data_IF_490067489374
#
_entry.id   IF_490067489374
#
_cell.length_a   1.000
_cell.length_b   1.000
_cell.length_c   1.000
_cell.angle_alpha   90.00
_cell.angle_beta   90.00
_cell.angle_gamma   90.00
#
_symmetry.space_group_name_H-M   'P 1'
#
loop_
_entity.id
_entity.type
_entity.pdbx_description
1 polymer ?
#
# COMPACT_ATOMS: atom_id res chain seq x y z
N UNK A 1 -2.27 32.88 18.09
CA UNK A 1 -2.18 34.49 17.58
C UNK A 1 -1.71 35.06 16.64
N UNK A 2 -2.36 36.02 15.82
CA UNK A 2 -1.35 37.10 14.86
C UNK A 2 -0.14 37.25 15.45
N UNK A 3 -0.10 37.43 16.37
CA UNK A 3 1.11 37.67 16.90
C UNK A 3 2.87 36.76 17.16
N UNK A 4 1.49 35.90 17.09
CA UNK A 4 2.55 34.07 17.33
C UNK A 4 3.06 34.25 16.19
N UNK A 5 2.33 34.04 14.99
CA UNK A 5 2.74 34.26 13.49
C UNK A 5 3.93 35.41 12.71
N UNK A 6 3.34 36.45 13.47
CA UNK A 6 4.85 37.34 12.94
C UNK A 6 6.00 36.82 14.36
N UNK A 7 5.92 36.52 15.66
CA UNK A 7 7.32 36.20 15.90
C UNK A 7 7.75 35.08 14.77
N UNK A 8 7.12 33.86 14.84
CA UNK A 8 7.54 32.75 13.88
C UNK A 8 8.26 33.28 12.50
N UNK A 9 7.76 34.04 12.14
CA UNK A 9 8.23 34.87 10.69
C UNK A 9 9.76 35.66 10.97
N UNK A 10 9.29 36.38 11.94
CA UNK A 10 10.77 37.32 12.64
C UNK A 10 12.08 35.80 12.90
N UNK A 11 11.78 34.82 14.05
CA UNK A 11 12.62 33.81 13.77
C UNK A 11 13.37 32.88 12.81
N UNK A 12 12.32 32.98 11.77
CA UNK A 12 12.92 32.36 10.52
C UNK A 12 13.35 33.41 9.63
N UNK A 13 13.23 34.67 9.61
CA UNK A 13 14.07 35.42 8.69
C UNK A 13 15.25 35.79 9.19
N UNK A 14 15.75 35.85 10.62
CA UNK A 14 16.61 36.10 11.28
C UNK A 14 17.36 35.26 11.76
N UNK A 15 17.16 33.65 11.39
CA UNK A 15 17.90 32.73 11.85
C UNK A 15 19.48 32.72 11.24
N UNK A 16 20.26 32.91 12.27
CA UNK A 16 21.73 33.23 11.81
C UNK A 16 22.28 31.81 11.15
N UNK A 17 21.87 30.60 10.98
CA UNK A 17 22.31 29.45 10.28
C UNK A 17 20.74 28.95 9.43
N UNK A 18 20.35 30.22 8.16
CA UNK A 18 19.42 29.58 8.07
C UNK A 18 19.14 28.25 7.03
N UNK A 19 18.29 27.20 7.47
CA UNK A 19 18.68 25.88 7.52
C UNK A 19 16.77 25.96 6.62
N UNK A 20 16.01 27.09 6.99
CA UNK A 20 15.01 27.26 6.00
C UNK A 20 14.92 28.61 5.31
N UNK A 21 14.54 28.56 4.07
CA UNK A 21 14.63 29.73 3.32
C UNK A 21 14.17 31.25 3.92
N UNK A 22 14.30 31.91 4.35
CA UNK A 22 13.56 33.45 4.71
C UNK A 22 12.19 33.60 3.32
N UNK A 23 11.50 34.46 4.00
CA UNK A 23 10.30 35.18 3.27
C UNK A 23 10.74 35.53 2.39
N UNK A 24 11.79 36.57 2.30
CA UNK A 24 12.51 37.00 0.59
C UNK A 24 12.73 35.83 -0.58
N UNK A 25 12.86 34.43 -0.23
CA UNK A 25 13.53 33.51 -1.30
C UNK A 25 12.09 33.42 -1.79
N UNK A 26 10.76 33.24 -0.77
CA UNK A 26 9.55 32.90 -1.29
C UNK A 26 9.05 34.15 -2.36
N UNK A 27 9.29 35.47 -1.56
CA UNK A 27 8.58 36.75 -2.56
C UNK A 27 9.68 36.71 -3.71
N UNK A 28 11.10 35.90 -4.23
CA UNK A 28 11.58 35.94 -5.29
C UNK A 28 10.55 35.03 -6.37
N UNK A 29 10.50 33.70 -5.87
CA UNK A 29 9.52 32.53 -6.51
C UNK A 29 8.35 33.18 -6.96
N UNK A 30 7.41 33.83 -6.23
CA UNK A 30 6.20 34.03 -6.43
C UNK A 30 6.08 35.44 -7.91
N UNK A 31 7.34 36.16 -7.93
CA UNK A 31 7.90 37.31 -8.66
C UNK A 31 7.96 36.49 -9.89
N UNK A 32 9.20 35.75 -9.61
CA UNK A 32 9.55 34.50 -11.24
C UNK A 32 8.30 33.89 -11.76
N UNK A 33 7.73 33.22 -10.80
CA UNK A 33 6.48 32.47 -11.43
C UNK A 33 5.64 33.69 -12.29
N UNK A 34 5.16 34.99 -11.55
CA UNK A 34 4.53 36.14 -12.13
C UNK A 34 5.16 36.25 -13.32
N UNK A 35 6.39 36.91 -13.82
CA UNK A 35 6.89 37.20 -14.32
C UNK A 35 7.16 36.60 -15.78
N UNK A 36 7.35 35.25 -15.18
CA UNK A 36 7.26 34.02 -17.05
C UNK A 36 6.19 33.05 -16.61
N UNK A 37 5.03 33.71 -16.12
CA UNK A 37 3.74 32.68 -16.17
C UNK A 37 3.80 31.33 -15.84
N UNK A 38 4.58 30.92 -14.85
CA UNK A 38 4.68 29.68 -14.33
C UNK A 38 3.66 29.38 -13.19
N UNK A 39 3.21 28.83 -13.30
CA UNK A 39 1.93 27.73 -12.40
C UNK A 39 3.24 27.53 -11.20
N UNK A 40 2.71 28.30 -10.00
CA UNK A 40 3.21 28.60 -8.29
C UNK A 40 2.40 27.32 -7.99
N UNK A 41 2.82 26.68 -7.05
CA UNK A 41 2.49 25.68 -6.32
C UNK A 41 2.89 26.45 -4.85
N UNK A 42 1.78 27.06 -4.64
CA UNK A 42 1.98 27.28 -2.88
C UNK A 42 1.86 26.86 -1.89
N UNK A 43 3.35 26.26 -1.64
CA UNK A 43 3.14 25.21 -0.27
C UNK A 43 3.61 26.02 0.73
N UNK A 44 4.03 27.23 0.96
CA UNK A 44 3.66 28.17 2.19
C UNK A 44 2.02 28.09 2.37
N UNK A 45 1.52 28.61 1.63
CA UNK A 45 0.03 28.64 2.39
C UNK A 45 -0.56 26.78 2.19
N UNK A 46 -0.27 26.11 1.61
CA UNK A 46 -0.63 24.87 1.73
C UNK A 46 -0.49 24.14 3.64
N UNK A 47 0.33 24.54 3.57
CA UNK A 47 1.21 24.18 5.07
C UNK A 47 0.32 25.00 5.92
N UNK A 48 0.40 26.56 5.84
CA UNK A 48 -0.21 27.42 6.87
C UNK A 48 -2.02 27.28 6.83
N UNK A 49 -2.17 26.33 5.91
CA UNK A 49 -3.62 27.00 6.46
C UNK A 49 -4.31 25.23 6.87
N UNK A 50 -3.10 24.36 7.07
CA UNK A 50 -3.21 22.98 7.47
C UNK A 50 -2.25 23.46 9.04
N UNK A 51 -2.21 24.27 9.35
CA UNK A 51 -1.33 24.87 10.81
C UNK A 51 -2.10 25.26 11.48
N UNK A 52 -2.20 25.52 13.23
CA UNK A 52 -3.02 26.10 14.13
C UNK A 52 -2.27 27.89 13.84
N UNK A 53 -2.86 28.46 13.58
CA UNK A 53 -2.58 29.83 13.61
C UNK A 53 -1.45 30.03 12.25
N UNK A 54 -1.22 29.19 11.17
CA UNK A 54 -1.02 29.32 10.13
C UNK A 54 0.69 29.15 10.55
N UNK A 55 1.40 28.48 11.95
CA UNK A 55 2.68 28.40 12.24
C UNK A 55 2.68 26.56 12.01
N UNK A 56 3.20 25.90 11.09
CA UNK A 56 3.76 24.72 10.95
C UNK A 56 4.48 24.02 11.78
N UNK A 57 4.26 22.78 12.69
CA UNK A 57 4.66 22.43 13.61
C UNK A 57 5.03 20.98 13.54
N UNK A 58 4.79 19.75 14.47
CA UNK A 58 5.07 18.90 14.39
C UNK A 58 3.88 18.02 13.86
N UNK A 59 2.60 18.70 13.42
CA UNK A 59 1.43 18.32 13.12
C UNK A 59 1.96 17.67 11.46
N UNK A 60 3.26 18.67 10.49
CA UNK A 60 3.05 18.22 9.25
C UNK A 60 5.01 18.08 9.01
N UNK A 61 5.52 18.08 10.11
CA UNK A 61 6.68 18.09 10.45
C UNK A 61 7.51 17.09 11.27
N UNK A 62 8.52 16.12 11.26
CA UNK A 62 9.11 15.31 12.32
C UNK A 62 10.41 16.07 12.97
N UNK A 63 10.65 16.93 12.27
CA UNK A 63 11.66 17.99 12.77
C UNK A 63 11.67 19.30 12.52
N UNK A 64 12.94 20.07 12.98
CA UNK A 64 12.48 21.85 12.44
C UNK A 64 13.15 22.02 10.77
N UNK A 65 13.02 20.80 9.87
CA UNK A 65 13.30 20.62 8.48
C UNK A 65 11.97 20.16 7.49
N UNK A 66 12.48 18.75 8.12
CA UNK A 66 11.75 17.50 7.19
C UNK A 66 10.20 17.59 7.84
N UNK A 67 9.44 17.74 6.46
CA UNK A 67 8.25 17.10 6.74
C UNK A 67 7.96 15.67 7.76
N UNK A 68 6.82 15.35 7.86
CA UNK A 68 6.21 14.07 8.55
C UNK A 68 5.68 13.48 7.20
N UNK A 69 5.22 12.56 7.66
CA UNK A 69 4.37 11.37 6.00
C UNK A 69 3.05 12.25 5.98
N UNK A 70 2.57 12.75 7.06
CA UNK A 70 1.20 13.89 6.71
C UNK A 70 1.61 14.95 6.13
N UNK A 71 2.79 15.52 6.39
CA UNK A 71 3.06 16.89 5.54
C UNK A 71 3.61 16.58 4.12
N UNK A 72 4.40 15.78 3.67
CA UNK A 72 4.27 14.36 2.14
C UNK A 72 3.44 14.87 1.90
N UNK A 73 2.74 14.03 2.22
CA UNK A 73 1.53 13.71 1.79
C UNK A 73 0.35 14.76 1.45
N UNK A 74 0.38 15.96 1.86
CA UNK A 74 0.10 17.36 1.40
C UNK A 74 0.62 18.10 0.47
N UNK A 75 1.86 18.03 0.62
CA UNK A 75 2.35 18.09 -0.90
C UNK A 75 2.25 17.64 -1.90
N UNK A 76 2.35 16.30 -1.75
CA UNK A 76 1.96 15.73 -2.98
C UNK A 76 0.29 15.85 -3.22
N UNK A 77 -0.43 15.84 -2.68
CA UNK A 77 -2.17 16.73 -2.87
C UNK A 77 -1.55 17.98 -3.44
N UNK A 78 -1.16 18.87 -3.45
CA UNK A 78 -1.33 20.03 -3.63
C UNK A 78 -0.44 20.20 -5.19
N UNK A 79 0.80 19.29 -5.31
CA UNK A 79 1.45 19.61 -6.77
C UNK A 79 -0.23 18.49 -7.51
N UNK A 80 -0.45 17.54 -7.03
CA UNK A 80 -1.21 16.64 -7.83
C UNK A 80 -2.60 17.65 -8.39
N UNK A 81 -3.20 18.62 -7.35
CA UNK A 81 -4.29 19.64 -7.89
C UNK A 81 -4.18 20.51 -9.27
N UNK A 82 -2.51 20.70 -8.88
CA UNK A 82 -2.08 21.63 -9.59
C UNK A 82 -1.65 21.83 -11.22
N UNK A 83 -0.77 19.91 -10.76
CA UNK A 83 -1.17 19.51 -11.99
C UNK A 83 -2.04 19.29 -13.17
N UNK A 84 -3.20 18.78 -12.51
CA UNK A 84 -4.46 18.51 -13.23
C UNK A 84 -5.16 19.59 -13.71
N UNK A 85 -5.27 20.25 -12.67
CA UNK A 85 -5.02 21.86 -13.15
C UNK A 85 -4.70 22.26 -14.27
N UNK A 86 -4.05 22.18 -14.55
CA UNK A 86 -2.87 22.27 -15.66
C UNK A 86 -2.59 20.94 -16.69
N UNK A 87 -3.91 20.32 -16.58
CA UNK A 87 -4.48 19.32 -17.50
C UNK A 87 -3.11 18.29 -18.07
N UNK A 88 -2.94 18.28 -16.48
CA UNK A 88 -1.34 16.99 -17.21
C UNK A 88 -1.89 15.80 -15.70
N UNK A 89 -1.96 14.33 -16.00
CA UNK A 89 -1.72 14.36 -17.49
C UNK A 89 -3.12 14.54 -18.03
N UNK A 90 -3.01 14.48 -19.11
CA UNK A 90 -4.61 14.65 -20.01
C UNK A 90 -5.49 13.54 -20.25
N UNK A 91 -5.05 12.64 -19.41
CA UNK A 91 -6.40 11.64 -19.04
C UNK A 91 -5.73 11.17 -18.11
N UNK A 92 -6.72 11.13 -16.79
CA UNK A 92 -6.70 10.21 -15.66
C UNK A 92 -7.57 9.00 -15.75
N UNK A 93 -6.84 7.89 -15.50
CA UNK A 93 -7.29 6.31 -15.64
C UNK A 93 -8.35 6.49 -14.66
N UNK A 94 -8.56 7.13 -13.38
CA UNK A 94 -9.97 6.77 -12.93
C UNK A 94 -9.92 8.38 -11.98
N UNK A 95 -10.86 8.73 -11.86
CA UNK A 95 -10.85 10.42 -10.66
C UNK A 95 -10.18 9.96 -9.73
N UNK A 96 -8.90 10.25 -9.19
CA UNK A 96 -8.32 9.95 -8.20
C UNK A 96 -9.19 10.89 -6.86
N UNK A 97 -9.52 9.98 -6.06
CA UNK A 97 -10.53 10.70 -4.77
C UNK A 97 -8.50 10.98 -3.90
N UNK A 98 -8.57 12.17 -3.60
CA UNK A 98 -7.32 12.67 -2.91
C UNK A 98 -7.76 12.19 -1.30
N UNK A 99 -6.90 11.47 -0.43
CA UNK A 99 -7.05 11.18 0.76
C UNK A 99 -5.89 11.57 1.68
N UNK A 100 -6.11 12.41 2.61
CA UNK A 100 -4.98 12.94 3.40
C UNK A 100 -3.97 12.01 4.30
N UNK A 101 -4.69 10.65 4.51
CA UNK A 101 -3.78 9.40 4.50
C UNK A 101 -2.44 9.67 4.17
N UNK A 102 -0.84 9.59 4.78
CA UNK A 102 -0.01 8.86 4.50
C UNK A 102 -0.46 7.54 3.30
N UNK A 103 0.33 7.19 1.89
CA UNK A 103 0.28 5.68 1.44
C UNK A 103 1.36 5.51 1.87
N UNK A 104 1.50 4.13 2.28
CA UNK A 104 1.96 3.21 2.33
C UNK A 104 3.08 3.41 3.63
N UNK A 105 2.27 3.93 4.84
CA UNK A 105 3.28 4.53 5.76
C UNK A 105 2.40 3.66 7.07
N UNK A 106 2.80 2.94 7.61
CA UNK A 106 2.32 2.24 9.05
C UNK A 106 3.05 2.56 10.32
N UNK A 107 2.06 1.97 11.24
CA UNK A 107 2.24 1.97 12.48
C UNK A 107 3.94 2.26 12.61
N UNK A 108 4.42 0.98 12.33
CA UNK A 108 5.94 0.52 12.25
C UNK A 108 6.96 1.55 11.93
N UNK A 109 6.15 2.04 10.60
CA UNK A 109 7.37 3.65 10.18
C UNK A 109 7.20 4.48 10.79
N UNK A 110 5.87 4.71 11.34
CA UNK A 110 5.98 6.05 12.41
C UNK A 110 7.06 5.47 13.74
N UNK A 111 6.76 4.47 14.22
CA UNK A 111 7.74 3.91 15.31
C UNK A 111 8.86 4.04 14.90
N UNK A 112 9.54 3.59 13.70
CA UNK A 112 10.89 3.64 13.61
C UNK A 112 11.80 5.15 13.43
N UNK A 113 10.25 6.24 13.10
CA UNK A 113 10.83 7.52 12.77
C UNK A 113 11.51 8.04 14.48
N UNK A 114 10.02 7.62 15.50
CA UNK A 114 9.86 8.08 16.35
C UNK A 114 11.49 8.16 17.34
N UNK A 115 11.67 6.24 16.78
CA UNK A 115 13.11 5.73 17.76
C UNK A 115 14.20 6.54 17.40
N UNK A 116 13.99 6.97 15.89
CA UNK A 116 15.10 7.73 15.54
C UNK A 116 15.46 9.29 15.73
N UNK A 117 14.25 9.86 15.67
CA UNK A 117 14.13 11.31 16.41
C UNK A 117 14.45 11.16 18.12
N UNK A 118 14.00 10.08 18.88
CA UNK A 118 14.86 10.31 19.92
C UNK A 118 16.23 10.41 19.84
N UNK A 119 16.63 9.21 19.51
CA UNK A 119 18.09 9.12 19.42
C UNK A 119 18.70 10.18 18.75
N UNK A 120 18.07 10.65 18.18
CA UNK A 120 18.93 11.99 17.68
C UNK A 120 18.80 13.25 18.62
N UNK A 121 17.24 13.16 19.22
CA UNK A 121 17.43 14.48 20.48
C UNK A 121 18.11 14.25 21.35
N UNK A 122 18.39 13.18 21.94
CA UNK A 122 19.36 12.44 23.17
C UNK A 122 21.15 12.07 22.93
N UNK A 123 21.81 12.76 21.50
CA UNK A 123 22.71 12.62 21.71
C UNK A 123 23.45 13.73 21.20
N UNK A 124 24.90 14.11 20.41
CA UNK A 124 24.93 15.65 20.36
C UNK A 124 24.57 16.29 18.89
N UNK A 125 24.21 17.27 19.56
CA UNK A 125 24.55 18.74 20.56
C UNK A 125 23.51 18.84 21.50
N UNK A 126 22.76 17.75 21.43
CA UNK A 126 21.81 18.05 22.52
C UNK A 126 22.16 17.09 23.84
N UNK A 127 23.15 16.08 23.80
CA UNK A 127 23.32 15.84 24.95
C UNK A 127 24.93 14.60 24.73
N UNK A 128 26.30 15.14 25.37
CA UNK A 128 27.04 14.39 25.43
C UNK A 128 26.89 12.82 26.36
N UNK A 129 25.91 12.29 27.14
CA UNK A 129 26.10 11.17 27.39
C UNK A 129 25.26 10.65 26.45
N UNK A 130 25.58 8.81 26.42
CA UNK A 130 25.07 7.73 26.33
C UNK A 130 23.25 7.99 25.90
N UNK A 131 22.65 7.13 25.23
CA UNK A 131 21.48 7.46 24.73
C UNK A 131 21.07 6.28 25.95
N UNK A 132 20.01 6.84 26.56
CA UNK A 132 19.10 5.84 27.44
C UNK A 132 17.43 5.64 26.90
N UNK A 133 17.60 3.88 26.22
CA UNK A 133 16.24 3.70 25.52
C UNK A 133 15.35 3.40 26.51
N UNK A 134 15.85 3.00 27.70
CA UNK A 134 14.40 2.53 28.63
C UNK A 134 13.69 4.30 29.00
N UNK A 135 14.09 5.40 28.65
CA UNK A 135 12.78 6.76 28.55
C UNK A 135 12.08 6.65 27.29
N UNK A 136 12.67 5.67 26.37
CA UNK A 136 11.27 5.91 25.09
C UNK A 136 10.45 5.42 25.55
N UNK A 137 9.20 5.99 25.16
CA UNK A 137 7.80 5.92 24.84
C UNK A 137 7.73 5.62 23.68
N UNK A 138 6.91 4.18 23.23
CA UNK A 138 6.51 3.46 22.12
C UNK A 138 5.23 4.27 21.96
N UNK A 139 5.42 4.73 20.70
CA UNK A 139 4.07 5.57 20.06
C UNK A 139 2.79 4.66 19.81
N UNK A 140 2.95 3.16 19.68
CA UNK A 140 1.99 1.89 19.24
C UNK A 140 2.43 1.24 20.78
N UNK A 141 2.85 0.50 20.35
CA UNK A 141 3.02 -0.69 21.74
C UNK A 141 4.40 -1.19 21.42
N UNK A 142 4.86 -2.12 22.60
CA UNK A 142 5.98 -2.32 23.01
C UNK A 142 6.52 -3.35 21.59
N UNK A 143 5.83 -4.33 20.87
CA UNK A 143 6.36 -5.15 19.86
C UNK A 143 6.80 -4.35 18.59
N UNK A 144 5.69 -3.28 18.44
CA UNK A 144 6.52 -2.24 17.38
C UNK A 144 7.23 -1.54 17.43
N UNK A 145 7.53 -1.15 18.79
CA UNK A 145 9.13 -0.51 18.92
C UNK A 145 10.40 -1.39 19.54
N UNK A 146 9.83 -2.62 19.34
CA UNK A 146 11.09 -3.59 19.55
C UNK A 146 11.34 -4.03 18.17
N UNK A 147 10.42 -4.11 16.79
CA UNK A 147 10.79 -4.23 15.45
C UNK A 147 11.38 -2.81 14.78
N UNK A 148 11.02 -1.60 15.68
CA UNK A 148 11.59 -0.54 15.28
C UNK A 148 12.96 -0.76 15.40
N UNK A 149 13.45 -1.03 16.72
CA UNK A 149 14.82 -0.82 17.53
C UNK A 149 15.40 -2.36 16.68
N UNK A 150 14.89 -3.54 16.11
CA UNK A 150 15.88 -4.06 15.42
C UNK A 150 16.34 -3.75 14.27
N UNK A 151 15.47 -3.22 13.03
CA UNK A 151 15.43 -2.65 12.28
C UNK A 151 16.74 -1.81 12.11
N UNK A 152 16.77 -0.55 13.63
CA UNK A 152 17.75 0.49 13.44
C UNK A 152 18.91 -0.17 14.38
N UNK A 153 18.93 -0.73 15.21
CA UNK A 153 20.21 -1.20 15.80
C UNK A 153 21.12 -2.95 15.42
N UNK A 154 20.34 -3.49 14.99
CA UNK A 154 20.38 -4.98 15.00
C UNK A 154 20.06 -5.26 13.21
N UNK A 155 20.52 -4.50 12.33
CA UNK A 155 20.60 -4.97 10.79
C UNK A 155 19.22 -6.09 10.32
N UNK A 156 18.08 -5.96 11.53
CA UNK A 156 17.37 -6.59 10.70
C UNK A 156 16.54 -6.20 9.26
N UNK A 157 17.20 -6.74 8.30
CA UNK A 157 16.25 -6.10 6.91
C UNK A 157 14.30 -5.34 7.16
N UNK A 158 14.45 -4.72 6.47
CA UNK A 158 13.67 -3.65 6.71
C UNK A 158 12.13 -4.34 6.18
N UNK A 159 12.41 -5.37 5.04
CA UNK A 159 10.84 -6.19 4.55
C UNK A 159 10.70 -7.43 5.72
N UNK A 160 11.94 -7.74 6.38
CA UNK A 160 11.40 -8.61 7.75
C UNK A 160 10.79 -8.15 8.44
N UNK A 161 11.26 -6.96 9.08
CA UNK A 161 10.74 -6.55 10.24
C UNK A 161 8.41 -6.32 9.66
N UNK A 162 8.71 -5.87 8.90
CA UNK A 162 7.52 -5.24 8.30
C UNK A 162 6.87 -6.47 8.29
N UNK A 163 7.10 -7.66 7.61
CA UNK A 163 6.56 -9.27 7.54
C UNK A 163 5.91 -9.27 9.08
N UNK A 164 7.02 -9.63 9.94
CA UNK A 164 6.76 -9.78 11.27
C UNK A 164 5.80 -8.70 11.83
N UNK A 165 5.43 -7.49 11.44
CA UNK A 165 4.21 -6.54 11.89
C UNK A 165 3.02 -7.74 11.50
N UNK A 166 3.19 -7.91 10.06
CA UNK A 166 1.92 -8.10 9.01
C UNK A 166 1.71 -9.32 9.89
N UNK A 167 2.27 -10.78 10.22
CA UNK A 167 2.17 -11.75 10.87
C UNK A 167 1.97 -11.72 12.06
N UNK A 168 1.95 -10.45 12.82
CA UNK A 168 1.81 -10.15 14.81
C UNK A 168 0.13 -9.61 14.07
N UNK A 169 -0.02 -8.71 13.77
CA UNK A 169 -1.39 -8.12 12.89
C UNK A 169 -2.36 -9.46 12.95
N UNK A 170 -1.81 -10.38 11.80
CA UNK A 170 -2.25 -11.72 11.51
C UNK A 170 -2.76 -12.30 12.35
N UNK A 171 -2.11 -12.36 13.51
CA UNK A 171 -2.73 -13.07 14.73
C UNK A 171 -3.98 -12.95 15.59
N UNK A 172 -3.20 -11.65 15.76
CA UNK A 172 -4.37 -10.27 16.48
C UNK A 172 -5.93 -10.52 15.72
N UNK A 173 -6.25 -11.15 14.44
CA UNK A 173 -7.24 -10.79 13.65
C UNK A 173 -7.39 -9.17 13.19
N UNK A 174 -6.35 -8.67 13.10
CA UNK A 174 -6.40 -7.40 12.37
C UNK A 174 -5.46 -7.18 10.90
N UNK A 175 -6.82 -8.08 10.26
CA UNK A 175 -6.48 -7.79 8.94
C UNK A 175 -6.09 -6.76 7.82
N UNK A 176 -6.79 -5.95 8.17
CA UNK A 176 -6.55 -4.90 7.41
C UNK A 176 -4.99 -3.98 7.83
N UNK A 177 -4.15 -4.26 9.12
CA UNK A 177 -3.01 -3.69 9.51
C UNK A 177 -2.19 -4.23 8.77
N UNK A 178 -2.73 -5.68 9.15
CA UNK A 178 -1.41 -6.89 8.44
C UNK A 178 -1.09 -6.45 6.90
N UNK A 179 -2.21 -6.49 6.53
CA UNK A 179 -2.32 -6.32 4.49
C UNK A 179 -1.52 -4.84 4.27
N UNK A 180 -1.96 -3.98 5.14
CA UNK A 180 -1.06 -2.58 5.10
C UNK A 180 0.33 -2.74 4.93
N UNK A 181 0.88 -3.75 5.82
CA UNK A 181 2.15 -4.04 6.23
C UNK A 181 2.90 -4.79 4.58
N UNK A 182 1.76 -5.99 4.60
CA UNK A 182 2.62 -6.48 3.32
C UNK A 182 2.64 -4.88 1.73
N UNK A 183 1.44 -4.19 1.56
CA UNK A 183 1.28 -3.77 0.50
C UNK A 183 2.42 -1.91 0.79
N UNK A 184 2.90 -2.16 1.74
CA UNK A 184 4.01 -1.21 2.20
C UNK A 184 5.55 -1.85 1.09
N UNK A 185 5.25 -3.44 1.89
CA UNK A 185 6.40 -3.86 1.11
C UNK A 185 6.58 -4.22 -0.16
N UNK A 186 5.42 -4.20 -0.69
CA UNK A 186 5.14 -4.79 -1.94
C UNK A 186 5.15 -2.90 -2.74
N UNK A 187 5.09 -1.98 -1.81
CA UNK A 187 5.27 -0.50 -2.76
C UNK A 187 6.54 -0.19 -2.97
N UNK A 188 7.64 -0.93 -2.23
CA UNK A 188 9.15 -0.20 -2.23
C UNK A 188 9.54 -1.66 -2.24
N UNK A 189 9.51 -2.91 -2.78
CA UNK A 189 9.85 -3.90 -3.47
C UNK A 189 8.92 -4.87 -4.24
N UNK A 190 8.76 -4.11 -5.41
CA UNK A 190 7.76 -4.83 -6.12
C UNK A 190 8.15 -6.34 -6.71
N UNK A 191 9.16 -6.57 -6.84
CA UNK A 191 9.89 -7.72 -7.68
C UNK A 191 9.95 -8.54 -6.44
N UNK A 192 9.68 -8.49 -5.15
CA UNK A 192 9.80 -9.49 -4.13
C UNK A 192 8.08 -10.20 -4.60
N UNK A 193 7.54 -11.19 -5.40
CA UNK A 193 7.04 -12.10 -5.75
C UNK A 193 6.16 -12.62 -4.60
N UNK A 194 7.15 -13.11 -3.55
CA UNK A 194 6.59 -13.89 -2.29
C UNK A 194 5.53 -12.89 -1.31
N UNK A 195 5.63 -11.80 -1.19
CA UNK A 195 4.94 -10.13 -0.23
C UNK A 195 3.66 -10.18 -1.38
N UNK A 196 3.51 -10.52 -2.73
CA UNK A 196 2.03 -10.56 -3.30
C UNK A 196 1.31 -11.53 -2.63
N UNK A 197 2.15 -12.68 -3.06
CA UNK A 197 0.91 -13.91 -2.35
C UNK A 197 0.81 -13.70 -0.74
N UNK A 198 1.32 -13.04 0.40
CA UNK A 198 0.94 -13.03 1.13
C UNK A 198 0.08 -12.11 1.50
N UNK A 199 0.27 -11.03 0.80
CA UNK A 199 -1.20 -9.70 0.47
C UNK A 199 -2.36 -10.74 -0.28
N UNK A 200 -2.31 -11.43 -0.98
CA UNK A 200 -3.30 -12.08 -1.64
C UNK A 200 -4.31 -12.99 -0.78
N UNK A 201 -3.35 -13.74 0.17
CA UNK A 201 -3.94 -14.64 1.44
C UNK A 201 -4.48 -13.55 2.39
N UNK A 202 -3.61 -12.35 2.79
CA UNK A 202 -4.48 -11.43 3.46
C UNK A 202 -5.96 -10.93 3.38
N UNK A 203 -5.56 -10.43 2.12
CA UNK A 203 -6.73 -10.25 1.31
C UNK A 203 -8.32 -11.19 1.52
N UNK A 204 -7.88 -12.23 1.20
CA UNK A 204 -8.97 -13.56 1.13
C UNK A 204 -9.27 -13.43 2.33
N UNK A 205 -8.66 -13.46 3.51
CA UNK A 205 -9.37 -13.35 4.43
C UNK A 205 -10.18 -12.28 5.14
N UNK A 206 -9.35 -11.34 5.10
CA UNK A 206 -10.39 -9.84 4.70
C UNK A 206 -11.72 -9.93 4.07
N UNK A 207 -11.87 -10.87 2.81
CA UNK A 207 -12.57 -10.44 1.74
C UNK A 207 -12.40 -9.12 0.92
N UNK A 208 -11.15 -8.67 1.07
CA UNK A 208 -11.38 -7.28 0.28
C UNK A 208 -10.58 -8.11 -1.50
N UNK A 209 -11.83 -8.02 -2.50
CA UNK A 209 -11.36 -8.41 -3.58
C UNK A 209 -10.78 -7.69 -4.65
N UNK A 210 -10.97 -6.44 -4.18
CA UNK A 210 -10.46 -5.24 -4.71
C UNK A 210 -8.84 -5.42 -4.82
N UNK A 211 -8.57 -5.33 -3.42
CA UNK A 211 -7.10 -5.85 -3.13
C UNK A 211 -6.50 -6.91 -3.45
N UNK A 212 -7.12 -7.85 -3.47
CA UNK A 212 -6.60 -9.23 -4.21
C UNK A 212 -6.57 -9.10 -6.32
N UNK A 213 -6.91 -8.46 -6.08
CA UNK A 213 -6.86 -8.41 -7.96
C UNK A 213 -6.00 -7.16 -8.34
N UNK A 214 -5.71 -6.67 -7.22
CA UNK A 214 -4.70 -4.82 -7.16
C UNK A 214 -3.17 -5.97 -7.10
N UNK A 215 -3.00 -7.03 -5.67
CA UNK A 215 -2.06 -7.75 -5.51
C UNK A 215 -1.85 -8.55 -6.61
N UNK A 216 -2.46 -9.46 -7.26
CA UNK A 216 -2.47 -10.26 -8.72
C UNK A 216 -1.19 -9.55 -9.77
N UNK A 217 -2.42 -8.12 -10.13
CA UNK A 217 -1.94 -7.31 -11.13
C UNK A 217 -0.45 -6.81 -11.31
N UNK A 218 0.02 -6.85 -9.89
CA UNK A 218 0.94 -6.22 -9.36
C UNK A 218 2.03 -7.09 -9.44
N UNK A 219 1.97 -7.91 -9.31
CA UNK A 219 2.70 -9.46 -9.40
C UNK A 219 3.32 -10.00 -10.72
N UNK A 220 2.42 -9.68 -11.58
CA UNK A 220 2.37 -10.70 -13.01
C UNK A 220 3.68 -10.05 -14.02
N UNK A 221 3.95 -8.66 -13.65
CA UNK A 221 5.06 -8.20 -14.35
C UNK A 221 6.52 -8.96 -13.91
N UNK A 222 6.32 -9.43 -12.81
CA UNK A 222 7.77 -9.98 -12.11
C UNK A 222 7.70 -11.22 -11.62
N UNK A 223 7.23 -12.50 -12.60
CA UNK A 223 6.98 -13.43 -12.18
C UNK A 223 6.68 -14.35 -13.63
N UNK A 224 7.50 -15.56 -13.50
CA UNK A 224 7.05 -16.17 -14.68
C UNK A 224 5.99 -17.33 -14.46
N UNK A 225 6.34 -18.15 -13.09
CA UNK A 225 4.62 -18.24 -12.59
C UNK A 225 3.24 -18.16 -11.98
N UNK A 226 2.47 -17.26 -13.65
CA UNK A 226 1.68 -17.10 -13.51
C UNK A 226 0.19 -17.86 -13.18
N UNK A 227 -0.12 -18.87 -13.22
CA UNK A 227 -1.09 -19.69 -13.08
C UNK A 227 -1.84 -19.55 -11.76
N UNK A 228 -1.46 -19.72 -10.50
CA UNK A 228 -1.84 -19.05 -9.83
C UNK A 228 -2.44 -17.51 -9.01
N UNK A 229 -1.44 -16.49 -9.91
CA UNK A 229 -1.93 -15.36 -9.96
C UNK A 229 -2.83 -15.11 -10.55
N UNK A 230 -3.71 -15.32 -11.84
CA UNK A 230 -4.60 -16.01 -12.76
C UNK A 230 -5.69 -16.84 -12.20
N UNK A 231 -5.31 -17.92 -10.96
CA UNK A 231 -6.81 -18.03 -11.01
C UNK A 231 -7.05 -17.29 -9.58
N UNK A 232 -5.88 -16.45 -8.62
CA UNK A 232 -6.59 -15.62 -7.68
C UNK A 232 -7.10 -14.06 -8.06
N UNK A 233 -6.73 -13.95 -9.35
CA UNK A 233 -7.39 -12.38 -10.15
C UNK A 233 -8.76 -12.96 -10.69
N UNK A 234 -8.73 -14.32 -11.25
CA UNK A 234 -10.42 -14.80 -11.53
C UNK A 234 -11.31 -14.71 -10.67
N UNK A 235 -10.93 -15.09 -9.24
CA UNK A 235 -11.92 -15.11 -8.22
C UNK A 235 -12.00 -13.88 -7.61
N UNK A 236 -11.57 -12.75 -8.21
CA UNK A 236 -11.64 -11.70 -6.80
C UNK A 236 -12.31 -10.72 -8.01
N UNK A 237 -12.32 -11.09 -9.65
CA UNK A 237 -13.12 -10.38 -10.84
C UNK A 237 -14.45 -10.99 -10.51
N UNK A 238 -14.55 -12.66 -10.52
CA UNK A 238 -15.80 -12.86 -10.22
C UNK A 238 -16.49 -12.29 -9.38
N UNK A 239 -16.05 -12.18 -8.01
CA UNK A 239 -16.67 -11.98 -6.83
C UNK A 239 -17.11 -10.03 -6.98
N UNK A 240 -15.84 -9.05 -7.89
CA UNK A 240 -16.27 -7.62 -8.46
C UNK A 240 -17.20 -7.61 -9.30
N UNK A 241 -17.78 -9.01 -9.83
CA UNK A 241 -18.85 -8.44 -11.31
C UNK A 241 -18.67 -8.67 -12.16
N UNK A 242 -16.97 -8.82 -12.41
CA UNK A 242 -16.38 -8.82 -13.83
C UNK A 242 -16.31 -10.02 -14.41
N UNK A 243 -17.29 -10.97 -14.56
CA UNK A 243 -17.42 -12.34 -15.16
C UNK A 243 -16.44 -12.97 -15.96
N UNK A 244 -17.03 -11.91 -17.04
CA UNK A 244 -16.22 -12.29 -18.43
C UNK A 244 -14.37 -12.38 -18.28
N UNK A 245 -14.10 -11.40 -17.57
CA UNK A 245 -12.87 -11.34 -17.36
C UNK A 245 -11.86 -12.41 -16.60
N UNK A 246 -13.34 -12.77 -15.72
CA UNK A 246 -12.89 -13.92 -14.61
C UNK A 246 -12.60 -15.35 -15.79
N UNK A 247 -13.33 -15.80 -16.51
CA UNK A 247 -13.43 -16.75 -16.95
C UNK A 247 -12.66 -16.71 -17.88
N UNK A 248 -11.90 -15.77 -18.98
CA UNK A 248 -11.16 -15.62 -19.29
C UNK A 248 -9.25 -15.75 -18.52
N UNK A 249 -9.06 -15.56 -17.37
CA UNK A 249 -8.41 -15.54 -16.34
C UNK A 249 -8.55 -17.14 -15.67
N UNK A 250 -9.22 -17.30 -15.62
CA UNK A 250 -9.53 -19.04 -15.17
C UNK A 250 -9.03 -19.73 -15.80
N UNK A 251 -9.20 -19.58 -17.31
CA UNK A 251 -8.96 -20.20 -18.36
C UNK A 251 -7.53 -20.21 -18.82
N UNK A 252 -7.13 -19.02 -18.52
CA UNK A 252 -5.32 -19.20 -18.42
C UNK A 252 -4.87 -19.71 -17.47
N UNK A 253 -5.41 -19.46 -16.27
CA UNK A 253 -4.64 -20.53 -14.90
C UNK A 253 -4.73 -21.93 -15.34
N UNK A 254 -5.99 -22.53 -16.11
CA UNK A 254 -6.04 -24.15 -16.52
C UNK A 254 -4.80 -24.54 -16.96
N UNK A 255 -3.93 -23.43 -18.19
CA UNK A 255 -3.19 -23.92 -18.76
C UNK A 255 -1.55 -23.89 -18.89
N UNK A 256 -1.60 -23.46 -17.16
CA UNK A 256 -0.70 -22.91 -16.50
C UNK A 256 0.12 -24.31 -16.48
N UNK A 257 1.39 -24.35 -16.94
CA UNK A 257 2.29 -25.43 -17.08
C UNK A 257 3.24 -25.90 -15.69
N UNK A 258 3.80 -24.86 -14.79
CA UNK A 258 3.91 -24.83 -13.85
C UNK A 258 3.30 -25.34 -12.18
N UNK A 259 1.61 -25.74 -12.46
CA UNK A 259 1.05 -25.86 -11.38
C UNK A 259 0.76 -27.66 -11.14
N UNK A 260 0.70 -27.33 -10.10
CA UNK A 260 0.38 -28.89 -9.63
C UNK A 260 -0.49 -29.91 -9.61
N UNK A 261 -0.73 -31.27 -10.07
CA UNK A 261 -1.65 -31.52 -10.09
C UNK A 261 -3.21 -31.19 -9.14
N UNK A 262 -2.51 -30.91 -8.11
CA UNK A 262 -3.45 -30.69 -6.50
C UNK A 262 -4.35 -28.70 -7.18
N UNK A 263 -3.33 -28.21 -8.00
CA UNK A 263 -4.00 -26.89 -7.72
C UNK A 263 -4.57 -26.91 -9.15
N UNK A 264 -4.30 -27.69 -10.24
CA UNK A 264 -5.13 -27.89 -11.37
C UNK A 264 -6.52 -28.57 -11.60
N UNK A 265 -6.35 -29.38 -10.26
CA UNK A 265 -7.75 -29.72 -9.98
C UNK A 265 -8.52 -28.93 -9.38
N UNK A 266 -8.27 -28.30 -8.31
CA UNK A 266 -9.15 -26.62 -7.56
C UNK A 266 -9.58 -25.79 -9.16
N UNK A 267 -8.54 -25.56 -9.96
CA UNK A 267 -8.72 -24.73 -10.93
C UNK A 267 -10.21 -25.30 -11.86
N UNK A 268 -9.53 -26.65 -12.43
CA UNK A 268 -10.68 -26.99 -13.17
C UNK A 268 -12.20 -26.83 -12.55
N UNK A 269 -11.81 -27.72 -11.40
CA UNK A 269 -13.43 -27.43 -10.58
C UNK A 269 -13.91 -26.11 -10.28
N UNK A 270 -13.66 -25.17 -10.01
CA UNK A 270 -13.78 -23.67 -9.69
C UNK A 270 -14.27 -23.06 -10.97
N UNK A 271 -13.55 -23.75 -12.24
CA UNK A 271 -14.10 -23.18 -13.74
C UNK A 271 -15.17 -23.93 -14.00
N UNK A 272 -15.36 -24.71 -13.45
CA UNK A 272 -16.71 -25.85 -14.15
C UNK A 272 -17.81 -24.77 -13.13
N UNK A 273 -17.63 -25.36 -12.31
CA UNK A 273 -18.52 -24.01 -11.55
C UNK A 273 -18.70 -22.32 -11.69
N UNK A 274 -18.11 -21.73 -12.32
CA UNK A 274 -18.52 -20.39 -13.06
C UNK A 274 -19.05 -20.27 -14.42
N UNK A 275 -18.51 -21.75 -14.90
CA UNK A 275 -19.01 -21.91 -16.05
C UNK A 275 -20.71 -22.04 -16.01
N UNK A 276 -21.39 -22.81 -15.09
CA UNK A 276 -22.79 -23.35 -14.63
C UNK A 276 -23.44 -22.11 -14.23
N UNK A 277 -22.65 -20.90 -13.68
CA UNK A 277 -23.17 -19.83 -13.54
C UNK A 277 -23.39 -18.52 -14.42
N UNK A 278 -22.97 -19.07 -15.14
CA UNK A 278 -23.39 -18.47 -16.75
C UNK A 278 -23.65 -19.06 -17.62
N UNK A 279 -24.23 -20.24 -17.35
CA UNK A 279 -25.14 -20.92 -18.10
C UNK A 279 -24.75 -21.55 -19.39
N UNK A 280 -22.93 -21.86 -18.94
CA UNK A 280 -22.38 -22.41 -20.13
C UNK A 280 -22.01 -23.84 -19.70
N UNK A 281 -23.42 -24.97 -19.33
CA UNK A 281 -23.29 -25.92 -18.71
C UNK A 281 -22.75 -27.26 -19.82
N UNK A 282 -23.10 -26.95 -21.05
CA UNK A 282 -22.43 -28.13 -21.53
C UNK A 282 -20.85 -27.95 -21.77
N UNK A 283 -20.39 -26.97 -21.85
CA UNK A 283 -18.35 -26.89 -21.69
C UNK A 283 -18.19 -27.33 -19.97
N UNK A 284 -19.00 -26.62 -19.28
CA UNK A 284 -18.99 -27.09 -17.84
C UNK A 284 -18.74 -29.17 -17.68
N UNK A 285 -19.76 -29.55 -18.34
CA UNK A 285 -20.04 -31.16 -18.48
C UNK A 285 -18.32 -30.96 -19.19
N UNK A 286 -18.22 -31.23 -19.92
CA UNK A 286 -16.67 -31.66 -20.65
C UNK A 286 -15.42 -30.91 -19.72
N UNK A 287 -15.52 -30.27 -19.23
CA UNK A 287 -14.79 -29.59 -18.34
C UNK A 287 -14.27 -30.65 -17.05
N UNK A 288 -16.11 -30.85 -16.40
CA UNK A 288 -15.74 -31.94 -15.36
C UNK A 288 -15.54 -33.40 -15.72
N UNK A 289 -15.83 -33.98 -17.06
CA UNK A 289 -15.76 -34.80 -17.40
C UNK A 289 -14.32 -35.07 -17.79
N UNK A 290 -13.39 -34.17 -17.98
CA UNK A 290 -11.93 -34.32 -17.95
C UNK A 290 -11.37 -34.44 -16.75
N UNK A 291 -11.78 -33.62 -15.68
CA UNK A 291 -11.71 -33.61 -14.24
C UNK A 291 -11.84 -34.87 -13.52
N UNK A 292 -12.54 -35.81 -14.22
CA UNK A 292 -12.98 -36.69 -13.55
C UNK A 292 -12.10 -37.88 -14.12
N UNK A 293 -12.13 -38.01 -15.40
CA UNK A 293 -11.08 -38.98 -15.86
C UNK A 293 -9.77 -38.73 -15.42
N UNK A 294 -9.18 -37.65 -15.41
CA UNK A 294 -7.79 -37.35 -14.95
C UNK A 294 -7.45 -37.41 -13.79
N UNK A 295 -8.44 -37.18 -12.66
CA UNK A 295 -8.27 -37.12 -10.97
C UNK A 295 -10.58 -38.36 -10.41
N UNK A 296 -10.01 -39.27 -10.90
CA UNK A 296 -10.89 -39.98 -10.32
C UNK A 296 -11.20 -39.93 -8.94
N UNK A 297 -10.18 -40.18 -8.11
CA UNK A 297 -10.46 -39.98 -6.87
C UNK A 297 -11.50 -38.52 -5.93
N UNK A 298 -11.55 -37.32 -6.73
CA UNK A 298 -11.95 -35.83 -6.21
C UNK A 298 -13.37 -36.25 -6.55
N UNK A 299 -14.38 -37.04 -5.69
CA UNK A 299 -15.56 -37.30 -5.15
C UNK A 299 -16.48 -35.90 -5.46
N UNK A 300 -15.97 -34.35 -5.36
CA UNK A 300 -16.87 -33.63 -5.26
C UNK A 300 -17.06 -33.33 -7.00
N UNK A 301 -16.21 -33.47 -8.09
CA UNK A 301 -16.53 -33.47 -9.48
C UNK A 301 -17.37 -34.31 -9.44
N UNK A 302 -17.34 -35.54 -9.20
CA UNK A 302 -18.08 -36.42 -9.62
C UNK A 302 -19.46 -36.24 -9.48
N UNK A 303 -19.91 -36.16 -8.26
CA UNK A 303 -21.25 -35.49 -7.54
C UNK A 303 -22.06 -34.33 -8.23
N UNK A 304 -21.35 -33.03 -8.54
CA UNK A 304 -21.16 -31.97 -9.60
C UNK A 304 -22.08 -32.32 -10.67
N UNK A 305 -20.98 -33.49 -11.61
CA UNK A 305 -21.37 -33.99 -12.84
C UNK A 305 -22.54 -34.89 -13.07
N UNK A 306 -22.47 -35.66 -11.79
CA UNK A 306 -23.99 -36.28 -11.77
C UNK A 306 -24.98 -35.77 -12.10
N UNK A 307 -24.90 -34.89 -10.86
CA UNK A 307 -25.83 -33.53 -10.73
C UNK A 307 -26.73 -32.98 -12.16
N UNK A 308 -25.61 -32.30 -13.00
CA UNK A 308 -25.99 -32.29 -14.25
C UNK A 308 -26.14 -32.76 -15.50
N UNK A 309 -26.03 -34.11 -15.01
CA UNK A 309 -26.58 -35.08 -15.84
C UNK A 309 -27.98 -35.73 -15.68
N UNK A 310 -28.42 -35.25 -14.71
CA UNK A 310 -30.11 -35.86 -13.86
C UNK A 310 -31.30 -34.73 -14.82
N UNK A 311 -30.35 -33.14 -14.58
CA UNK A 311 -31.17 -31.48 -15.01
C UNK A 311 -31.52 -31.40 -16.12
N UNK A 312 -31.28 -32.53 -17.02
CA UNK A 312 -31.62 -32.46 -18.38
C UNK A 312 -32.08 -33.73 -18.64
#
# INVERSE_FOLDING_TARGET
SLQAHGWYIKARDYDAIPFRAPSQINEIIEQKAHKFKVNLVDMKTAFATKSRFGIPGQNLFSDHLHPNPVGYRLMANAFFTALTKGGLPAKLANPLKLNSRPLFVTDLDWEIGAVRIFKLKHSWPFSTRAVDYSKYTPMFDRFTADLAMNFLFKNTPWGRVHSQMAEHYEKQGNLPKACAEYQAIIAMYPQKVTYHEKLIRCAKKLKDWSLVKWACQKALPYTQAKGMFYYHLAMAEWMTGQRKEALKHIDLASRAPELTREQLTNIFFTYARLLIQVKQVKTAREVLQALVQEVPEFTPAQKLLQKLNRSF
#
